data_IF_801966290578
#
_entry.id   IF_801966290578
#
_cell.length_a   1.000
_cell.length_b   1.000
_cell.length_c   1.000
_cell.angle_alpha   90.00
_cell.angle_beta   90.00
_cell.angle_gamma   90.00
#
_symmetry.space_group_name_H-M   'P 1'
#
loop_
_entity.id
_entity.type
_entity.pdbx_description
1 polymer ?
#
# COMPACT_ATOMS: atom_id res chain seq x y z
N UNK A 1 -39.48 9.56 31.29
CA UNK A 1 -39.00 9.12 29.49
C UNK A 1 -37.83 8.69 29.39
N UNK A 2 -37.15 7.42 29.14
CA UNK A 2 -35.79 6.85 28.84
C UNK A 2 -35.81 7.32 27.48
N UNK A 3 -34.89 7.83 27.33
CA UNK A 3 -34.14 8.29 25.79
C UNK A 3 -33.39 6.92 25.06
N UNK A 4 -34.39 6.45 23.64
CA UNK A 4 -33.61 5.38 23.72
C UNK A 4 -32.44 5.49 23.32
N UNK A 5 -30.95 4.48 23.80
CA UNK A 5 -29.66 4.44 23.45
C UNK A 5 -29.80 4.33 21.94
N UNK A 6 -29.31 5.14 21.26
CA UNK A 6 -28.96 5.52 19.76
C UNK A 6 -28.56 4.41 19.39
N UNK A 7 -27.85 3.38 18.71
CA UNK A 7 -26.97 2.76 18.30
C UNK A 7 -25.82 3.74 17.46
N UNK A 8 -24.50 3.66 17.88
CA UNK A 8 -23.73 4.40 17.37
C UNK A 8 -23.00 4.00 15.97
N UNK A 9 -23.25 4.70 14.92
CA UNK A 9 -22.59 3.64 13.89
C UNK A 9 -21.28 4.22 14.08
N UNK A 10 -20.74 3.26 13.49
CA UNK A 10 -18.71 3.84 13.87
C UNK A 10 -18.60 4.56 12.33
N UNK A 11 -18.15 5.71 11.57
CA UNK A 11 -18.32 6.01 10.54
C UNK A 11 -17.26 5.62 9.98
N UNK A 12 -17.52 5.96 8.79
CA UNK A 12 -16.92 4.91 7.05
C UNK A 12 -15.20 6.34 7.17
N UNK A 13 -13.94 5.30 7.11
CA UNK A 13 -12.70 5.60 6.85
C UNK A 13 -13.06 6.34 5.85
N UNK A 14 -11.76 7.32 5.67
CA UNK A 14 -12.06 8.01 4.05
C UNK A 14 -11.21 6.84 3.23
N UNK A 15 -10.84 6.58 2.27
CA UNK A 15 -10.53 5.37 1.30
C UNK A 15 -11.14 3.82 1.59
N UNK A 16 -12.11 3.99 2.79
CA UNK A 16 -12.73 2.40 3.03
C UNK A 16 -13.89 2.34 2.16
N UNK A 17 -14.32 3.16 1.21
CA UNK A 17 -14.97 2.70 0.14
C UNK A 17 -14.57 2.86 -0.81
N UNK A 18 -13.28 3.56 -1.38
CA UNK A 18 -12.86 3.62 -2.62
C UNK A 18 -11.82 1.78 -2.41
N UNK A 19 -11.74 1.21 -3.78
CA UNK A 19 -10.68 0.44 -4.11
C UNK A 19 -8.85 0.61 -4.75
N UNK A 20 -8.72 1.64 -3.25
CA UNK A 20 -7.32 2.45 -3.95
C UNK A 20 -6.69 2.11 -2.64
N UNK A 21 -6.71 1.48 -1.86
CA UNK A 21 -5.81 0.92 -0.35
C UNK A 21 -4.48 0.31 -1.27
N UNK A 22 -4.14 0.28 -2.41
CA UNK A 22 -3.26 -0.45 -3.08
C UNK A 22 -2.27 0.98 -3.65
N UNK A 23 -3.05 2.10 -3.97
CA UNK A 23 -2.53 3.50 -4.57
C UNK A 23 -1.44 3.76 -3.23
N UNK A 24 -2.48 3.92 -1.95
CA UNK A 24 -1.93 4.29 -0.83
C UNK A 24 -0.94 3.68 -0.52
N UNK A 25 -0.75 2.02 -0.21
CA UNK A 25 0.22 1.41 -0.27
C UNK A 25 1.66 1.48 -1.24
N UNK A 26 1.86 2.00 -1.99
CA UNK A 26 2.72 2.71 -3.10
C UNK A 26 2.80 3.66 -2.68
N UNK A 27 2.47 4.87 -1.91
CA UNK A 27 2.62 5.76 -1.34
C UNK A 27 3.46 5.88 0.46
N UNK A 28 2.93 4.89 1.11
CA UNK A 28 3.37 4.38 2.30
C UNK A 28 4.88 4.14 2.24
N UNK A 29 5.01 2.99 1.19
CA UNK A 29 6.26 2.03 0.59
C UNK A 29 6.97 3.46 0.31
N UNK A 30 6.88 4.04 -0.53
CA UNK A 30 7.83 5.16 -1.31
C UNK A 30 8.46 6.31 -0.27
N UNK A 31 7.46 6.48 0.53
CA UNK A 31 7.74 7.66 1.77
C UNK A 31 8.57 7.34 2.84
N UNK A 32 8.70 5.58 2.84
CA UNK A 32 9.49 4.89 3.57
C UNK A 32 11.08 4.78 2.99
N UNK A 33 11.09 5.24 2.00
CA UNK A 33 12.52 4.81 1.04
C UNK A 33 12.60 6.26 0.49
N UNK A 34 11.80 6.93 0.70
CA UNK A 34 11.82 8.57 0.24
C UNK A 34 11.50 9.68 1.10
N UNK A 35 12.03 9.88 2.11
CA UNK A 35 11.62 11.05 2.86
C UNK A 35 11.52 12.15 2.84
N UNK A 36 11.88 13.05 1.34
CA UNK A 36 11.51 13.96 0.63
C UNK A 36 10.10 13.99 0.24
N UNK A 37 9.39 12.69 0.23
CA UNK A 37 7.84 12.87 -0.70
C UNK A 37 7.03 14.14 0.08
N UNK A 38 6.98 15.33 0.06
CA UNK A 38 6.02 16.46 0.53
C UNK A 38 4.63 15.95 0.29
N UNK A 39 3.78 16.57 0.90
CA UNK A 39 2.29 15.85 1.00
C UNK A 39 2.24 16.81 -0.10
N UNK A 40 1.79 17.54 -1.01
CA UNK A 40 1.91 18.46 -2.07
C UNK A 40 1.90 17.35 -3.39
N UNK A 41 3.00 17.10 -3.17
CA UNK A 41 3.95 16.23 -4.56
C UNK A 41 2.80 14.64 -4.35
N UNK A 42 2.56 14.40 -3.08
CA UNK A 42 1.43 13.26 -3.26
C UNK A 42 0.41 13.14 -3.60
N UNK A 43 -0.41 13.99 -3.66
CA UNK A 43 -1.36 14.61 -4.52
C UNK A 43 -1.43 14.46 -6.09
N UNK A 44 -0.38 15.28 -6.34
CA UNK A 44 -0.30 15.09 -7.95
C UNK A 44 -0.06 13.85 -8.27
N UNK A 45 0.89 13.18 -7.95
CA UNK A 45 1.34 12.10 -7.94
C UNK A 45 -0.12 11.14 -7.75
N UNK A 46 -0.98 10.93 -7.05
CA UNK A 46 -2.33 10.31 -6.95
C UNK A 46 -3.30 10.80 -8.06
N UNK A 47 -3.14 11.89 -8.32
CA UNK A 47 -4.38 12.57 -9.72
C UNK A 47 -3.04 11.60 -10.75
N UNK A 48 -2.04 11.69 -11.23
CA UNK A 48 -1.24 11.02 -12.50
C UNK A 48 -1.26 9.27 -12.20
N UNK A 49 -1.93 8.89 -11.13
CA UNK A 49 -2.03 7.39 -10.58
C UNK A 49 -3.66 7.16 -11.32
N UNK A 50 -4.66 7.76 -11.22
CA UNK A 50 -5.80 7.83 -11.54
C UNK A 50 -6.07 8.33 -13.05
N UNK A 51 -4.91 8.59 -13.16
CA UNK A 51 -4.94 9.18 -14.80
C UNK A 51 -4.27 7.62 -15.53
N UNK A 52 -3.69 7.44 -15.01
CA UNK A 52 -2.94 5.81 -15.77
C UNK A 52 -3.23 5.00 -15.67
N UNK A 53 -4.44 4.88 -14.90
CA UNK A 53 -5.17 3.68 -14.83
C UNK A 53 -6.46 3.89 -15.56
N UNK A 54 -7.05 5.50 -15.70
CA UNK A 54 -8.14 5.67 -16.47
C UNK A 54 -7.78 5.39 -18.04
N UNK A 55 -6.41 5.71 -18.54
CA UNK A 55 -6.09 5.28 -19.87
C UNK A 55 -6.05 3.72 -20.49
N UNK A 56 -6.12 2.74 -18.68
CA UNK A 56 -6.76 1.15 -19.01
C UNK A 56 -7.96 0.96 -18.55
N UNK A 57 -8.84 1.79 -18.98
CA UNK A 57 -9.82 1.96 -19.01
C UNK A 57 -10.35 0.55 -17.66
N UNK A 58 -9.68 1.13 -16.69
CA UNK A 58 -9.85 0.39 -15.79
C UNK A 58 -10.34 1.00 -13.97
N UNK A 59 -10.81 2.22 -14.01
CA UNK A 59 -10.95 2.89 -12.91
C UNK A 59 -12.24 2.96 -12.20
N UNK A 60 -13.39 2.46 -12.93
CA UNK A 60 -14.78 1.99 -12.01
C UNK A 60 -14.12 0.19 -11.85
N UNK A 61 -13.84 -0.26 -12.59
CA UNK A 61 -13.54 -1.59 -12.18
C UNK A 61 -12.53 -1.99 -10.97
N UNK A 62 -11.77 -1.04 -10.80
CA UNK A 62 -10.70 -0.89 -9.69
C UNK A 62 -11.27 -0.28 -8.45
N UNK A 63 -12.62 0.74 -8.60
CA UNK A 63 -12.66 1.44 -7.73
C UNK A 63 -13.68 0.34 -6.80
N UNK A 64 -14.38 -0.74 -7.66
CA UNK A 64 -15.33 -1.77 -7.39
C UNK A 64 -14.61 -2.94 -6.60
N UNK A 65 -13.28 -3.55 -7.35
CA UNK A 65 -13.15 -4.33 -7.06
C UNK A 65 -11.18 -4.63 -6.27
N UNK A 66 -10.95 -3.48 -6.19
CA UNK A 66 -9.43 -3.18 -6.02
C UNK A 66 -8.39 -3.02 -6.99
N UNK A 67 -6.84 -2.73 -6.93
CA UNK A 67 -6.18 -3.06 -7.11
C UNK A 67 -5.89 -4.16 -7.25
N UNK A 68 -5.08 -4.99 -8.37
CA UNK A 68 -4.65 -6.31 -8.66
C UNK A 68 -3.08 -6.01 -8.31
N UNK A 69 -2.11 -6.97 -8.11
CA UNK A 69 -0.44 -6.92 -8.22
C UNK A 69 0.20 -6.19 -9.20
N UNK A 70 -0.70 -6.51 -10.60
CA UNK A 70 0.08 -6.21 -11.63
C UNK A 70 -0.50 -4.71 -11.94
N UNK A 71 -1.52 -4.06 -11.18
CA UNK A 71 -1.81 -3.01 -11.60
C UNK A 71 -0.59 -1.76 -10.19
N UNK A 72 -0.41 -2.20 -9.24
CA UNK A 72 0.63 -2.29 -8.38
C UNK A 72 1.95 -1.93 -9.12
N UNK A 73 2.64 -2.78 -10.34
CA UNK A 73 4.17 -2.86 -10.59
C UNK A 73 3.59 -2.20 -11.77
N UNK A 74 2.08 -2.01 -12.41
CA UNK A 74 2.42 -0.88 -13.52
C UNK A 74 2.29 0.42 -13.15
N UNK A 75 1.74 1.06 -12.01
CA UNK A 75 2.13 2.07 -10.93
C UNK A 75 3.13 2.87 -10.60
N UNK A 76 4.10 1.59 -10.05
CA UNK A 76 5.28 1.55 -9.22
C UNK A 76 6.29 2.20 -10.97
N UNK A 77 6.33 1.41 -11.83
CA UNK A 77 7.09 1.51 -12.91
C UNK A 77 6.71 2.95 -13.73
N UNK A 78 5.58 3.17 -14.22
CA UNK A 78 4.98 4.24 -14.66
C UNK A 78 4.87 5.63 -14.03
N UNK A 79 4.82 5.48 -12.80
CA UNK A 79 4.65 6.98 -11.84
C UNK A 79 5.80 6.98 -10.94
N UNK A 80 5.74 6.00 -10.17
CA UNK A 80 7.10 6.32 -8.78
C UNK A 80 8.45 6.28 -9.14
N UNK A 81 8.53 5.04 -10.15
CA UNK A 81 9.93 5.16 -10.66
C UNK A 81 10.62 6.06 -11.45
N UNK A 82 9.90 6.79 -12.69
CA UNK A 82 10.41 8.73 -13.58
C UNK A 82 10.72 9.46 -12.13
N UNK A 83 9.26 9.44 -11.45
CA UNK A 83 9.72 10.56 -10.61
C UNK A 83 10.42 10.37 -8.66
N UNK A 84 11.05 9.38 -8.34
CA UNK A 84 11.34 8.85 -7.52
C UNK A 84 12.88 8.04 -7.81
N UNK A 85 13.05 7.50 -8.55
CA UNK A 85 14.09 6.77 -9.18
C UNK A 85 13.52 5.33 -8.14
N UNK A 86 12.43 5.05 -7.69
CA UNK A 86 12.33 3.54 -6.88
C UNK A 86 12.03 2.44 -7.74
N UNK A 87 12.05 1.27 -7.25
CA UNK A 87 12.20 0.60 -8.24
C UNK A 87 11.65 -0.94 -7.66
N UNK A 88 10.93 -1.61 -8.28
CA UNK A 88 10.33 -3.25 -7.43
C UNK A 88 10.66 -4.22 -7.57
N UNK A 89 10.95 -5.10 -6.73
CA UNK A 89 11.21 -6.69 -7.13
C UNK A 89 9.78 -7.81 -6.31
N UNK A 90 9.89 -8.91 -6.92
CA UNK A 90 8.54 -9.60 -5.96
C UNK A 90 9.58 -11.13 -5.63
N UNK A 91 9.30 -11.29 -4.52
CA UNK A 91 10.66 -11.15 -3.84
C UNK A 91 9.92 -13.16 -3.66
N UNK A 92 9.09 -13.51 -4.51
CA UNK A 92 8.20 -15.12 -4.55
C UNK A 92 8.39 -15.66 -5.35
N UNK A 93 8.91 -14.69 -6.56
CA UNK A 93 8.73 -15.26 -7.73
C UNK A 93 9.55 -16.55 -8.37
N UNK A 94 9.08 -17.35 -8.46
CA UNK A 94 9.94 -18.86 -8.71
C UNK A 94 10.62 -19.50 -7.53
N UNK A 95 10.22 -19.13 -6.08
CA UNK A 95 10.55 -19.62 -5.03
C UNK A 95 9.28 -19.68 -4.38
N UNK A 96 8.41 -20.31 -3.72
CA UNK A 96 7.21 -20.18 -3.31
C UNK A 96 7.45 -20.38 -2.13
N UNK A 97 6.77 -19.88 -0.71
CA UNK A 97 7.50 -20.37 0.72
C UNK A 97 6.64 -21.19 1.22
N UNK A 98 7.33 -22.14 1.78
CA UNK A 98 6.51 -23.64 2.32
C UNK A 98 5.63 -22.99 3.50
N UNK A 99 6.19 -22.53 4.22
CA UNK A 99 5.31 -22.54 5.57
C UNK A 99 5.06 -20.34 5.93
N UNK A 100 4.54 -20.01 7.21
CA UNK A 100 4.57 -18.67 7.73
C UNK A 100 6.62 -18.54 7.76
N UNK A 101 7.10 -19.79 8.65
CA UNK A 101 8.23 -19.22 9.08
C UNK A 101 9.50 -18.50 8.20
N UNK A 102 9.27 -19.48 6.63
CA UNK A 102 10.01 -19.22 5.57
C UNK A 102 9.31 -17.62 4.79
N UNK A 103 8.26 -17.57 4.61
CA UNK A 103 7.87 -15.74 4.68
C UNK A 103 8.39 -15.23 5.06
N UNK A 104 8.32 -15.30 6.86
CA UNK A 104 8.83 -14.41 7.77
C UNK A 104 10.56 -14.17 7.79
N UNK A 105 11.17 -15.51 8.10
CA UNK A 105 12.75 -15.40 7.55
C UNK A 105 12.72 -14.13 5.92
N UNK A 106 12.31 -14.42 4.90
CA UNK A 106 12.25 -13.91 3.62
C UNK A 106 12.20 -12.28 3.91
N UNK A 107 11.16 -11.73 4.69
CA UNK A 107 10.60 -10.58 5.40
C UNK A 107 12.05 -9.86 6.32
N UNK A 108 11.99 -10.66 7.66
CA UNK A 108 13.44 -10.23 8.20
C UNK A 108 14.80 -10.31 7.55
N UNK A 109 15.04 -10.80 6.27
CA UNK A 109 16.25 -11.01 5.39
C UNK A 109 16.02 -9.35 4.48
N UNK A 110 14.97 -8.87 3.97
CA UNK A 110 14.55 -8.05 2.92
C UNK A 110 14.72 -6.90 4.17
N UNK A 111 14.27 -6.92 5.36
CA UNK A 111 13.82 -6.01 6.16
C UNK A 111 15.58 -5.40 6.99
N UNK A 112 16.17 -6.14 6.97
CA UNK A 112 17.78 -5.87 7.70
C UNK A 112 18.73 -5.47 6.54
N UNK A 113 18.22 -5.03 4.97
CA UNK A 113 19.17 -4.08 4.51
C UNK A 113 19.39 -2.97 5.18
N UNK A 114 20.17 -2.89 5.09
CA UNK A 114 21.04 -1.26 6.02
C UNK A 114 20.28 0.15 4.58
N UNK A 115 20.23 -0.35 3.37
CA UNK A 115 19.39 0.51 2.70
C UNK A 115 17.96 0.79 2.91
N UNK A 116 17.36 1.67 3.08
CA UNK A 116 15.87 1.84 3.26
C UNK A 116 14.82 1.07 2.14
N UNK A 117 14.19 0.16 2.58
CA UNK A 117 13.47 -1.20 2.34
C UNK A 117 11.88 -0.70 2.74
N UNK A 118 10.76 -1.19 1.72
CA UNK A 118 9.63 -1.30 2.04
C UNK A 118 9.11 -2.93 1.66
N UNK A 119 7.89 -3.93 2.18
CA UNK A 119 7.66 -4.64 1.56
C UNK A 119 5.90 -4.54 1.35
N UNK A 120 5.56 -4.06 0.13
CA UNK A 120 3.86 -4.04 0.19
C UNK A 120 3.39 -5.46 0.21
N UNK A 121 2.51 -5.68 0.62
CA UNK A 121 2.23 -7.03 0.95
C UNK A 121 0.55 -7.04 0.91
N UNK A 122 -0.05 -7.97 0.43
CA UNK A 122 -2.04 -8.13 0.77
C UNK A 122 -2.23 -9.33 1.59
N UNK A 123 -2.77 -8.62 2.28
CA UNK A 123 -3.75 -9.06 3.65
C UNK A 123 -4.85 -9.60 3.49
N UNK A 124 -5.68 -11.11 4.14
CA UNK A 124 -6.85 -11.08 3.75
C UNK A 124 -7.41 -11.71 5.17
N UNK A 125 -8.82 -11.19 5.43
CA UNK A 125 -9.22 -11.62 6.58
C UNK A 125 -10.91 -11.84 6.65
N UNK A 126 -11.36 -12.19 7.54
CA UNK A 126 -13.41 -12.96 6.83
C UNK A 126 -13.57 -11.71 6.35
N UNK A 127 -14.36 -11.67 5.04
CA UNK A 127 -15.25 -10.25 4.44
C UNK A 127 -14.14 -9.15 4.01
N UNK A 128 -12.93 -9.31 3.96
CA UNK A 128 -12.03 -8.29 3.96
C UNK A 128 -10.65 -8.67 3.03
N UNK A 129 -10.21 -7.92 2.31
CA UNK A 129 -8.75 -7.64 1.78
C UNK A 129 -8.55 -6.39 1.18
N UNK A 130 -6.86 -6.69 2.11
CA UNK A 130 -6.20 -5.43 1.87
C UNK A 130 -4.92 -5.19 1.40
N UNK A 131 -4.39 -4.24 0.65
CA UNK A 131 -3.23 -4.21 0.18
C UNK A 131 -2.60 -3.15 1.88
N UNK A 132 -1.07 -3.49 2.29
CA UNK A 132 -0.52 -2.98 3.14
C UNK A 132 1.13 -3.32 3.38
N UNK A 133 1.37 -2.01 4.09
CA UNK A 133 3.07 -1.85 4.02
C UNK A 133 3.49 -2.78 5.21
N UNK A 134 4.73 -3.36 5.48
CA UNK A 134 5.59 -4.22 5.98
C UNK A 134 6.66 -2.62 6.28
N UNK A 135 6.49 -2.09 7.68
CA UNK A 135 7.82 -0.79 7.70
C UNK A 135 9.05 -2.14 8.77
N UNK A 136 8.51 -3.07 9.65
CA UNK A 136 9.60 -3.49 10.86
C UNK A 136 8.74 -4.98 10.83
N UNK A 137 9.46 -5.90 11.10
CA UNK A 137 9.69 -6.77 12.05
C UNK A 137 10.45 -7.07 13.05
N UNK A 138 9.69 -8.49 14.38
CA UNK A 138 10.60 -9.10 14.86
C UNK A 138 9.78 -10.38 14.65
N UNK A 139 10.21 -11.26 15.62
CA UNK A 139 10.19 -12.84 15.12
C UNK A 139 8.76 -12.75 15.88
N UNK A 140 7.74 -12.23 16.00
CA UNK A 140 6.41 -12.01 16.69
C UNK A 140 5.48 -11.10 15.73
N UNK A 141 6.07 -10.27 15.14
CA UNK A 141 5.50 -9.11 14.92
C UNK A 141 5.35 -8.51 13.41
N UNK A 142 4.34 -8.26 12.86
CA UNK A 142 5.09 -7.31 11.36
C UNK A 142 4.66 -5.90 11.77
N UNK A 143 5.12 -4.83 11.97
CA UNK A 143 4.15 -3.44 11.82
C UNK A 143 3.98 -3.06 10.51
N UNK A 144 3.02 -2.03 10.47
CA UNK A 144 2.64 -1.90 9.17
C UNK A 144 2.38 -0.29 9.30
N UNK A 145 2.83 0.17 7.82
CA UNK A 145 2.38 1.62 7.52
C UNK A 145 1.07 1.96 6.43
N UNK A 146 0.31 1.00 7.82
CA UNK A 146 -1.45 0.88 6.63
C UNK A 146 -2.35 2.13 6.48
N UNK A 147 -2.84 2.12 5.42
CA UNK A 147 -4.04 3.35 5.38
C UNK A 147 -5.61 2.88 5.78
N UNK A 148 -5.53 1.77 6.76
CA UNK A 148 -6.73 1.32 7.32
C UNK A 148 -7.00 0.98 9.08
N UNK A 149 -6.18 1.63 9.08
CA UNK A 149 -5.52 1.38 10.72
C UNK A 149 -5.30 -0.22 11.34
N UNK A 150 -4.52 -0.64 10.09
CA UNK A 150 -4.24 -2.14 10.73
C UNK A 150 -2.77 -1.74 11.03
N UNK A 151 -2.36 -1.71 12.37
CA UNK A 151 -1.14 -1.23 12.94
C UNK A 151 -0.05 -2.54 13.11
N UNK A 152 -0.44 -4.00 12.74
CA UNK A 152 0.38 -4.40 13.13
C UNK A 152 -0.16 -6.03 12.93
N UNK A 153 0.40 -7.33 12.69
CA UNK A 153 -0.14 -8.39 12.34
C UNK A 153 0.71 -9.24 13.46
N UNK A 154 -0.07 -10.04 14.27
CA UNK A 154 0.66 -10.86 14.74
C UNK A 154 1.57 -12.04 14.29
N UNK A 155 2.74 -12.90 14.41
CA UNK A 155 2.99 -14.28 13.57
C UNK A 155 1.94 -15.13 13.65
N UNK A 156 1.84 -15.33 15.69
CA UNK A 156 0.34 -16.26 16.08
C UNK A 156 -0.85 -16.54 15.09
N UNK A 157 -1.05 -14.64 14.84
CA UNK A 157 -2.51 -14.59 13.82
C UNK A 157 -2.04 -14.65 12.40
N UNK A 158 -0.95 -14.90 11.76
CA UNK A 158 -0.75 -15.25 10.61
C UNK A 158 -1.22 -16.16 9.87
N UNK A 159 -1.13 -16.54 8.43
CA UNK A 159 -1.59 -17.80 7.73
C UNK A 159 -0.88 -17.45 6.17
N UNK A 160 -0.45 -18.39 5.76
CA UNK A 160 -0.47 -17.93 4.80
C UNK A 160 -1.41 -18.81 3.17
N UNK A 161 -1.78 -20.11 4.08
CA UNK A 161 -2.73 -21.27 3.55
C UNK A 161 -3.99 -20.29 3.62
N UNK A 162 -4.70 -20.24 4.31
CA UNK A 162 -6.04 -20.12 4.43
C UNK A 162 -6.89 -18.93 6.01
N UNK A 163 -7.86 -18.15 6.16
CA UNK A 163 -8.34 -17.47 7.12
C UNK A 163 -8.95 -18.37 7.97
N UNK A 164 -8.76 -18.71 9.50
CA UNK A 164 -9.62 -18.93 10.42
C UNK A 164 -9.66 -18.80 11.83
N UNK A 165 -10.30 -18.86 12.62
CA UNK A 165 -10.69 -18.23 13.93
C UNK A 165 -9.36 -18.39 14.78
N UNK A 166 -8.51 -18.97 14.85
CA UNK A 166 -6.77 -19.23 15.76
C UNK A 166 -6.04 -18.35 14.69
N UNK A 167 -6.39 -18.25 13.23
CA UNK A 167 -5.78 -17.76 12.43
C UNK A 167 -6.43 -16.55 11.64
N UNK A 168 -6.36 -15.69 12.02
CA UNK A 168 -7.51 -14.60 11.42
C UNK A 168 -7.35 -13.72 10.34
N UNK A 169 -5.91 -13.83 9.88
CA UNK A 169 -5.14 -12.71 9.01
C UNK A 169 -4.47 -13.84 8.03
N UNK A 170 -5.27 -13.92 6.80
CA UNK A 170 -3.68 -14.26 5.81
C UNK A 170 -3.13 -13.18 4.92
N UNK A 171 -1.51 -13.89 5.00
CA UNK A 171 -0.77 -12.79 4.09
C UNK A 171 -0.78 -13.59 2.65
N UNK A 172 -0.50 -12.95 2.15
CA UNK A 172 -0.57 -13.17 0.47
C UNK A 172 0.32 -13.04 -0.08
N UNK A 173 1.21 -14.00 0.13
CA UNK A 173 2.91 -14.46 -0.58
C UNK A 173 2.66 -13.84 -1.79
N UNK A 174 1.72 -14.45 -2.54
CA UNK A 174 1.54 -14.22 -4.34
C UNK A 174 1.64 -12.65 -4.66
N UNK A 175 0.95 -12.24 -3.47
CA UNK A 175 0.68 -10.51 -3.47
C UNK A 175 1.53 -9.72 -2.68
N UNK A 176 2.93 -9.80 -3.06
CA UNK A 176 3.96 -9.25 -2.75
C UNK A 176 5.08 -8.58 -3.61
N UNK A 177 5.20 -7.45 -3.06
CA UNK A 177 6.38 -6.67 -3.98
C UNK A 177 7.23 -5.71 -2.74
N UNK A 178 8.67 -5.96 -2.95
CA UNK A 178 9.71 -5.25 -2.42
C UNK A 178 10.07 -3.80 -2.86
N UNK A 179 9.74 -2.76 -2.63
CA UNK A 179 10.07 -1.48 -2.76
C UNK A 179 11.50 -0.71 -2.43
N UNK A 180 12.07 -0.68 -2.77
CA UNK A 180 13.21 0.42 -3.26
C UNK A 180 13.96 1.46 -3.84
N UNK A 181 14.76 1.66 -3.46
CA UNK A 181 15.36 2.96 -4.52
C UNK A 181 16.58 2.00 -5.31
N UNK A 182 16.08 2.86 -6.74
CA UNK A 182 17.16 2.74 -7.99
C UNK A 182 19.01 2.93 -7.38
N UNK A 183 19.88 1.91 -6.94
CA UNK A 183 21.07 2.73 -7.08
C UNK A 183 21.21 3.52 -7.96
N UNK A 184 20.97 3.26 -9.57
CA UNK A 184 21.62 3.33 -10.59
C UNK A 184 20.90 4.73 -11.58
N UNK A 185 19.75 5.48 -10.63
CA UNK A 185 19.27 6.82 -10.76
C UNK A 185 19.84 7.93 -10.19
N UNK A 186 20.87 8.46 -10.92
CA UNK A 186 21.22 9.85 -10.35
C UNK A 186 20.51 11.01 -9.42
N UNK A 187 20.20 11.77 -8.78
CA UNK A 187 19.77 12.49 -7.89
C UNK A 187 19.63 13.43 -9.09
N UNK A 188 18.65 13.74 -10.32
CA UNK A 188 18.26 15.12 -10.60
C UNK A 188 17.10 15.00 -10.30
N UNK A 189 17.29 16.30 -9.60
CA UNK A 189 16.13 16.84 -8.79
C UNK A 189 15.32 17.09 -9.48
N UNK A 190 13.93 16.47 -9.26
CA UNK A 190 12.39 16.82 -9.84
C UNK A 190 12.05 18.01 -9.03
N UNK A 191 12.10 19.51 -9.22
CA UNK A 191 12.12 20.26 -8.54
C UNK A 191 10.50 20.28 -8.71
N UNK A 192 9.42 19.54 -8.00
CA UNK A 192 8.29 20.40 -8.62
C UNK A 192 7.86 21.26 -7.89
N UNK A 193 7.74 22.61 -7.82
CA UNK A 193 7.22 23.42 -7.37
C UNK A 193 6.03 23.32 -6.48
N UNK A 194 6.25 23.18 -5.37
CA UNK A 194 4.64 23.10 -4.25
C UNK A 194 3.64 24.37 -5.37
N UNK A 195 2.69 23.13 -5.69
CA UNK A 195 1.78 23.75 -6.36
C UNK A 195 1.20 25.04 -5.93
N UNK A 196 1.30 26.05 -5.41
CA UNK A 196 0.28 27.57 -5.43
C UNK A 196 -0.69 27.21 -6.45
N UNK A 197 -1.95 27.15 -5.26
CA UNK A 197 -3.11 28.08 -6.01
C UNK A 197 -4.18 26.18 -6.18
N UNK A 198 -5.23 25.58 -5.30
CA UNK A 198 -6.23 24.93 -5.29
C UNK A 198 -7.52 25.82 -4.62
N UNK A 199 -7.52 27.04 -5.17
CA UNK A 199 -8.75 27.56 -5.16
C UNK A 199 -9.74 27.56 -6.45
N UNK A 200 -9.99 26.42 -6.38
CA UNK A 200 -11.28 26.12 -7.08
C UNK A 200 -12.67 26.45 -6.68
N UNK A 201 -12.39 27.59 -7.94
CA UNK A 201 -13.89 28.02 -7.78
C UNK A 201 -14.94 27.44 -8.02
N UNK A 202 -15.88 27.04 -7.08
CA UNK A 202 -16.60 26.22 -7.04
C UNK A 202 -17.88 27.03 -7.58
N UNK A 203 -18.35 27.47 -8.89
CA UNK A 203 -19.33 28.07 -9.24
C UNK A 203 -20.79 27.09 -8.81
N UNK A 204 -21.69 27.65 -7.92
CA UNK A 204 -22.72 26.80 -7.75
C UNK A 204 -23.90 26.52 -8.79
N UNK A 205 -24.13 25.43 -9.53
CA UNK A 205 -25.13 24.75 -10.19
C UNK A 205 -26.37 25.67 -10.13
N UNK A 206 -26.66 26.43 -11.11
CA UNK A 206 -28.35 26.92 -11.13
C UNK A 206 -29.15 25.71 -11.83
#
# INVERSE_FOLDING_TARGET
>A
MAIPKKRRVKPLQQGALDGFCGIYSLFNAVRIVEPRLSVGVCHSLFVSCLLALEDRRDVAAINMLGLGVRDLMYLSRAIFRPAFGVVHARPFVGAKPSNLGQLWGTFEEILSDPAPVAIITAVEAEGWAHWTVVEAIDADTLWLADSDKLKNVLRKEASIVKVSDQRPVMIRWKDTLVIRRDPGVAEEMVEMEDGEGWEAELEPLG
#
